data_IF_106961765935
#
_entry.id   IF_106961765935
#
_cell.length_a   1.000
_cell.length_b   1.000
_cell.length_c   1.000
_cell.angle_alpha   90.00
_cell.angle_beta   90.00
_cell.angle_gamma   90.00
#
_symmetry.space_group_name_H-M   'P 1'
#
loop_
_entity.id
_entity.type
_entity.pdbx_description
1 polymer ?
#
# COMPACT_ATOMS: atom_id res chain seq x y z
N UNK A 1 0.16 9.52 -13.71
CA UNK A 1 1.17 7.73 -13.85
C UNK A 1 0.34 6.46 -12.50
N UNK A 2 -0.35 6.08 -12.63
CA UNK A 2 -1.01 5.19 -11.50
C UNK A 2 0.18 4.36 -11.68
N UNK A 3 0.46 3.97 -10.53
CA UNK A 3 1.69 2.59 -10.35
C UNK A 3 0.40 0.85 -10.16
N UNK A 4 1.06 0.19 -11.34
CA UNK A 4 0.76 -1.23 -11.19
C UNK A 4 0.43 -1.92 -9.76
N UNK A 5 -0.04 -2.88 -9.14
CA UNK A 5 -0.21 -3.96 -8.66
C UNK A 5 1.01 -4.62 -8.75
N UNK A 6 1.94 -4.69 -7.35
CA UNK A 6 3.07 -5.40 -7.15
C UNK A 6 3.85 -4.06 -7.08
N UNK A 7 3.96 -2.48 -6.88
CA UNK A 7 4.25 -1.64 -6.59
C UNK A 7 4.51 -2.22 -4.77
N UNK A 8 5.66 -1.31 -4.37
CA UNK A 8 6.05 -1.40 -2.79
C UNK A 8 5.87 0.44 -2.57
N UNK A 9 5.45 0.03 -1.18
CA UNK A 9 5.91 1.76 -0.52
C UNK A 9 6.43 1.27 1.13
N UNK A 10 7.39 1.71 1.70
CA UNK A 10 7.66 1.66 3.13
C UNK A 10 6.85 2.64 4.22
N UNK A 11 6.68 1.91 5.76
CA UNK A 11 5.60 2.38 6.15
C UNK A 11 6.32 3.58 7.01
N UNK A 12 5.73 4.67 7.19
CA UNK A 12 6.04 6.16 7.19
C UNK A 12 6.11 7.05 6.26
N UNK A 13 6.00 6.55 4.63
CA UNK A 13 6.05 7.71 3.57
C UNK A 13 4.47 7.63 3.27
N UNK A 14 4.69 8.39 2.35
CA UNK A 14 3.50 9.43 1.32
C UNK A 14 3.10 8.20 0.21
N UNK A 15 2.21 7.47 0.44
CA UNK A 15 1.72 6.66 -0.54
C UNK A 15 1.81 7.01 -1.90
N UNK A 16 2.19 6.45 -2.68
CA UNK A 16 2.70 6.57 -4.06
C UNK A 16 1.32 6.31 -4.58
N UNK A 17 0.40 5.65 -4.23
CA UNK A 17 -0.52 5.12 -5.00
C UNK A 17 -2.09 5.15 -4.68
N UNK A 18 -3.02 5.99 -4.97
CA UNK A 18 -4.25 5.12 -3.75
C UNK A 18 -4.88 3.07 -4.73
N UNK A 19 -4.89 2.70 -3.51
CA UNK A 19 -5.44 1.09 -3.46
C UNK A 19 -5.51 0.91 -2.60
N UNK A 20 -5.75 -0.64 -2.52
CA UNK A 20 -5.86 -1.52 -1.69
C UNK A 20 -4.38 -2.17 -1.14
N UNK A 21 -3.33 -2.02 -0.49
CA UNK A 21 -2.20 -2.57 -0.20
C UNK A 21 -2.03 -3.72 0.80
N UNK A 22 -1.36 -4.70 0.53
CA UNK A 22 -1.06 -5.69 1.65
C UNK A 22 0.35 -5.77 2.14
N UNK A 23 0.87 -6.03 3.80
CA UNK A 23 1.96 -6.06 4.18
C UNK A 23 2.58 -7.21 3.48
N UNK A 24 3.87 -7.31 3.09
CA UNK A 24 4.73 -8.07 2.72
C UNK A 24 4.92 -9.09 2.71
N UNK A 25 4.48 -9.66 4.79
CA UNK A 25 4.37 -10.88 5.37
C UNK A 25 2.87 -11.60 5.43
N UNK A 26 1.87 -10.67 4.98
CA UNK A 26 0.31 -10.86 5.18
C UNK A 26 -0.75 -10.45 4.45
N UNK A 27 -0.50 -11.35 2.94
CA UNK A 27 -1.14 -11.00 2.31
C UNK A 27 -3.15 -10.84 2.15
N UNK A 28 -3.19 -11.48 3.18
CA UNK A 28 -4.60 -11.76 4.09
C UNK A 28 -4.81 -10.70 4.38
N UNK A 29 -4.06 -9.59 5.50
CA UNK A 29 -4.23 -8.52 5.86
C UNK A 29 -4.44 -7.12 4.74
N UNK A 30 -5.04 -6.99 3.76
CA UNK A 30 -5.67 -6.18 2.93
C UNK A 30 -5.69 -4.49 3.90
N UNK A 31 -5.43 -3.16 3.49
CA UNK A 31 -6.27 -2.36 3.69
C UNK A 31 -5.88 -1.18 2.38
N UNK A 32 -6.89 -0.28 2.83
CA UNK A 32 -7.03 0.54 1.84
C UNK A 32 -6.44 2.11 2.05
N UNK A 33 -4.91 2.26 1.26
CA UNK A 33 -4.33 3.97 1.48
C UNK A 33 -4.87 4.70 0.15
N UNK A 34 -5.56 5.91 0.41
CA UNK A 34 -5.54 7.25 -0.39
C UNK A 34 -4.20 7.42 -1.06
N UNK A 35 -4.08 8.14 -2.01
CA UNK A 35 -2.73 8.91 -2.81
C UNK A 35 -2.11 9.79 -1.86
N UNK A 36 -0.86 10.08 -1.76
CA UNK A 36 -0.75 10.89 -1.04
C UNK A 36 -0.97 10.40 1.10
N UNK A 37 -1.61 9.92 1.30
CA UNK A 37 -1.67 9.31 3.04
C UNK A 37 -0.31 9.14 3.53
N UNK A 38 0.16 9.09 4.50
CA UNK A 38 0.80 8.16 5.26
C UNK A 38 0.77 6.91 5.35
N UNK A 39 1.71 5.76 4.63
CA UNK A 39 1.99 4.29 5.21
C UNK A 39 1.63 3.94 6.30
N UNK A 40 0.84 4.04 7.16
CA UNK A 40 0.47 3.19 8.47
C UNK A 40 1.35 1.87 8.61
N UNK A 41 2.16 2.08 9.91
CA UNK A 41 2.57 0.62 10.06
C UNK A 41 1.96 -0.82 9.86
N UNK A 42 2.46 -1.86 9.94
CA UNK A 42 1.75 -3.23 9.19
C UNK A 42 1.82 -3.96 10.38
N UNK A 43 0.67 -4.71 10.57
CA UNK A 43 0.28 -4.97 11.82
C UNK A 43 1.27 -6.10 12.65
N UNK A 44 2.01 -6.47 11.44
CA UNK A 44 2.65 -7.99 12.42
C UNK A 44 4.16 -7.51 12.19
N UNK A 45 4.20 -5.99 12.20
CA UNK A 45 5.96 -5.59 12.25
C UNK A 45 6.91 -5.93 11.45
N UNK A 46 6.16 -5.82 9.88
CA UNK A 46 6.82 -5.40 8.19
C UNK A 46 7.14 -3.92 8.30
N UNK A 47 7.81 -3.62 7.50
CA UNK A 47 8.73 -2.52 6.95
C UNK A 47 8.01 -1.72 5.83
N UNK A 48 7.32 -2.96 4.91
CA UNK A 48 6.72 -2.69 3.55
C UNK A 48 5.62 -3.21 2.87
N UNK A 49 4.46 -2.02 2.47
CA UNK A 49 3.36 -2.31 2.16
C UNK A 49 3.33 -2.85 0.31
N UNK A 50 2.69 -3.52 -0.14
CA UNK A 50 2.59 -3.81 -1.78
C UNK A 50 1.13 -3.97 -1.89
N UNK A 51 1.12 -3.18 -2.54
CA UNK A 51 0.38 -2.86 -3.72
C UNK A 51 -0.76 -3.92 -4.71
N UNK A 52 -1.68 -4.11 -3.89
CA UNK A 52 -2.63 -5.51 -4.53
C UNK A 52 -3.20 -5.00 -5.45
N UNK A 53 -4.41 -3.85 -5.15
CA UNK A 53 -5.23 -3.25 -6.11
C UNK A 53 -5.16 -1.67 -6.66
N UNK A 54 -4.68 -1.15 -7.30
CA UNK A 54 -4.46 -0.07 -7.76
C UNK A 54 -6.16 0.18 -8.06
N UNK A 55 -6.66 1.51 -7.18
CA UNK A 55 -8.34 2.08 -7.06
C UNK A 55 -7.43 3.55 -7.90
N UNK A 56 -7.87 3.11 -9.61
CA UNK A 56 -7.32 4.53 -10.00
C UNK A 56 -8.88 5.41 -10.02
N UNK A 57 -8.39 6.34 -10.13
CA UNK A 57 -8.84 7.69 -10.37
C UNK A 57 -9.04 7.58 -12.22
N UNK A 58 -9.96 6.99 -12.46
CA UNK A 58 -11.19 7.00 -13.78
C UNK A 58 -11.69 8.42 -13.84
#
# INVERSE_FOLDING_TARGET
MALKAGATAEIGEKCPQGGIWYPVGNPSSTRSFGIGNTMTPTPNGENHWVLKTPTGDD
#
